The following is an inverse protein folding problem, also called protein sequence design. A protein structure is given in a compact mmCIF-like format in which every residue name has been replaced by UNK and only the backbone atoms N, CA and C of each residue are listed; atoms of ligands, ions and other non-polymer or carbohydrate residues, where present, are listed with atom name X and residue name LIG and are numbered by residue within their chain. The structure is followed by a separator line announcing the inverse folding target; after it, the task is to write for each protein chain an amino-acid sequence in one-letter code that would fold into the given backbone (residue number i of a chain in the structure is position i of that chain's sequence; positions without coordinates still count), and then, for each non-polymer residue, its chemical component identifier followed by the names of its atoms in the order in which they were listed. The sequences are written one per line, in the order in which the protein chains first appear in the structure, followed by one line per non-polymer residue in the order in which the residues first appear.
data_IF_802979694134
#
_entry.id   IF_802979694134
#
_cell.length_a   1.000
_cell.length_b   1.000
_cell.length_c   1.000
_cell.angle_alpha   90.00
_cell.angle_beta   90.00
_cell.angle_gamma   90.00
#
_symmetry.space_group_name_H-M   'P 1'
#
loop_
_entity.id
_entity.type
_entity.pdbx_description
1 polymer ?
#
# COMPACT_ATOMS: atom_id res chain seq x y z
N UNK A 1 -7.93 19.72 20.28
CA UNK A 1 -7.15 17.88 19.70
C UNK A 1 -7.28 17.94 18.30
N UNK A 2 -5.75 17.62 17.74
CA UNK A 2 -5.91 17.82 16.26
C UNK A 2 -6.59 16.66 15.42
N UNK A 3 -7.37 15.84 16.32
CA UNK A 3 -8.95 15.18 14.95
C UNK A 3 -9.30 15.69 14.69
N UNK A 4 -10.50 17.36 15.30
CA UNK A 4 -10.69 17.86 15.15
C UNK A 4 -10.72 18.88 13.57
N UNK A 5 -9.64 19.68 14.09
CA UNK A 5 -9.07 20.54 12.66
C UNK A 5 -9.13 19.69 11.20
N UNK A 6 -8.54 18.76 11.08
CA UNK A 6 -8.58 18.28 9.72
C UNK A 6 -10.02 17.14 9.37
N UNK A 7 -10.40 16.83 10.43
CA UNK A 7 -12.00 16.01 10.23
C UNK A 7 -12.60 17.06 9.73
N UNK A 8 -12.78 18.63 9.97
CA UNK A 8 -13.32 19.59 9.37
C UNK A 8 -12.88 19.72 7.62
N UNK A 9 -12.03 19.47 7.30
CA UNK A 9 -11.64 19.57 5.89
C UNK A 9 -12.04 18.63 5.48
N UNK A 10 -11.84 17.20 5.81
CA UNK A 10 -12.30 16.29 5.18
C UNK A 10 -14.12 16.00 4.79
N UNK A 11 -14.42 16.46 6.03
CA UNK A 11 -16.12 16.34 6.00
C UNK A 11 -16.60 17.64 5.23
N UNK A 12 -16.17 18.26 4.60
CA UNK A 12 -15.77 19.50 3.85
C UNK A 12 -15.91 19.06 2.15
N UNK A 13 -15.30 18.00 1.73
CA UNK A 13 -14.72 17.40 1.12
C UNK A 13 -13.61 16.96 0.82
N UNK A 14 -13.20 16.21 -0.44
CA UNK A 14 -12.19 15.98 -1.14
C UNK A 14 -11.11 17.17 -2.00
N UNK A 15 -12.07 17.71 -1.96
CA UNK A 15 -11.10 19.77 -2.81
C UNK A 15 -10.78 20.23 -1.75
N UNK A 16 -11.18 20.43 -0.66
CA UNK A 16 -10.65 21.31 0.52
C UNK A 16 -9.79 20.90 1.08
N UNK A 17 -9.68 19.22 1.64
CA UNK A 17 -8.86 18.63 1.70
C UNK A 17 -7.47 18.65 1.07
N UNK A 18 -7.70 18.76 -0.30
CA UNK A 18 -6.51 18.33 -1.06
C UNK A 18 -5.89 20.02 -1.50
N UNK A 19 -6.76 20.90 -1.37
CA UNK A 19 -6.23 22.03 -1.34
C UNK A 19 -5.54 22.71 -0.04
N UNK A 20 -5.98 22.28 1.12
CA UNK A 20 -5.24 22.47 2.47
C UNK A 20 -3.80 21.91 2.17
N UNK A 21 -3.58 20.26 1.92
CA UNK A 21 -2.81 19.81 1.37
C UNK A 21 -1.74 20.10 0.51
N UNK A 22 -2.14 21.18 -0.52
CA UNK A 22 -1.37 21.79 -1.30
C UNK A 22 -0.82 22.76 -0.74
N UNK A 23 -1.48 24.07 0.30
CA UNK A 23 -1.02 24.80 1.17
C UNK A 23 0.07 24.22 2.43
N UNK A 24 0.14 22.70 2.90
CA UNK A 24 0.58 22.62 3.92
C UNK A 24 1.62 21.30 3.75
N UNK A 25 2.27 21.22 2.50
CA UNK A 25 3.13 19.51 2.23
C UNK A 25 4.04 19.06 3.37
N UNK A 26 4.31 19.92 3.89
CA UNK A 26 5.17 19.28 5.21
C UNK A 26 4.49 19.29 6.67
N UNK A 27 2.88 19.74 6.75
CA UNK A 27 2.36 18.95 7.86
C UNK A 27 2.05 17.70 7.52
N UNK A 28 2.41 16.83 8.61
CA UNK A 28 2.28 14.97 8.70
C UNK A 28 0.66 15.68 9.66
N UNK A 29 -0.27 14.86 9.06
CA UNK A 29 -1.76 14.96 9.52
C UNK A 29 -2.27 14.09 10.18
N UNK A 30 -2.38 14.08 12.00
CA UNK A 30 -2.95 13.18 12.96
C UNK A 30 -3.93 12.68 12.54
N UNK A 31 -4.59 11.59 11.88
CA UNK A 31 -5.97 11.58 11.56
C UNK A 31 -6.30 9.80 12.41
N UNK A 32 -5.34 9.68 13.23
CA UNK A 32 -5.51 8.06 13.92
C UNK A 32 -6.67 7.84 14.41
N UNK A 33 -7.24 6.65 14.32
CA UNK A 33 -8.76 6.23 14.91
C UNK A 33 -9.69 7.22 14.19
N UNK A 34 -9.64 7.85 13.05
CA UNK A 34 -10.43 8.79 12.59
C UNK A 34 -11.53 7.61 12.29
N UNK A 35 -13.44 7.82 12.15
CA UNK A 35 -13.88 7.28 11.57
C UNK A 35 -14.15 8.26 9.92
N UNK A 36 -14.30 7.04 9.06
CA UNK A 36 -14.29 7.68 8.18
C UNK A 36 -15.04 6.19 6.88
N UNK A 37 -15.88 5.33 7.66
CA UNK A 37 -17.33 4.85 7.24
C UNK A 37 -17.54 5.09 6.11
N UNK A 38 -17.44 4.38 4.60
CA UNK A 38 -18.65 4.67 3.81
C UNK A 38 -17.83 6.45 3.42
N UNK A 39 -17.31 6.59 3.69
CA UNK A 39 -16.74 8.43 3.39
C UNK A 39 -16.31 8.06 1.52
N UNK A 40 -16.77 8.95 1.00
CA UNK A 40 -15.93 9.46 -0.20
C UNK A 40 -15.08 10.47 -0.59
N UNK A 41 -13.61 9.10 -0.63
CA UNK A 41 -12.33 9.72 -0.70
C UNK A 41 -11.61 9.73 -2.09
N UNK A 42 -11.98 9.53 -3.07
CA UNK A 42 -11.65 9.62 -4.25
C UNK A 42 -10.71 10.60 -4.40
N UNK A 43 -9.34 10.30 -4.67
CA UNK A 43 -8.20 11.14 -5.43
C UNK A 43 -7.80 11.80 -4.39
N UNK A 44 -8.30 11.91 -2.79
CA UNK A 44 -7.45 12.53 -1.53
C UNK A 44 -6.37 12.28 -1.27
N UNK A 45 -5.74 13.30 -1.33
CA UNK A 45 -4.16 12.93 -0.96
C UNK A 45 -3.93 12.86 0.97
N UNK A 46 -3.33 11.58 1.18
CA UNK A 46 -3.27 11.09 2.97
C UNK A 46 -1.34 10.74 2.62
N UNK A 47 -0.39 11.77 1.62
CA UNK A 47 0.33 11.26 1.51
C UNK A 47 1.04 11.47 3.22
N UNK A 48 2.02 10.96 3.42
CA UNK A 48 2.34 10.66 4.74
C UNK A 48 1.67 11.40 5.96
N UNK A 49 0.84 10.49 5.66
CA UNK A 49 -0.63 11.31 6.82
C UNK A 49 -0.26 9.77 8.19
N UNK A 50 -0.89 9.86 9.23
CA UNK A 50 -0.93 9.44 10.25
C UNK A 50 -2.85 8.85 10.19
N UNK A 51 -3.15 7.37 9.48
CA UNK A 51 -4.09 6.98 9.95
C UNK A 51 -4.19 5.42 10.43
N UNK A 52 -3.43 5.38 11.47
CA UNK A 52 -3.36 4.00 12.44
C UNK A 52 -4.57 3.84 13.32
N UNK A 53 -5.12 2.60 13.09
CA UNK A 53 -6.36 2.46 13.88
C UNK A 53 -8.04 3.32 13.21
N UNK A 54 -7.52 3.72 11.72
CA UNK A 54 -8.86 4.48 11.01
C UNK A 54 -9.58 3.79 10.39
N UNK A 55 -11.08 3.69 11.03
CA UNK A 55 -12.12 3.47 10.26
C UNK A 55 -12.37 3.66 8.87
N UNK A 56 -11.73 2.75 7.45
CA UNK A 56 -12.50 3.15 6.20
C UNK A 56 -12.89 1.98 5.41
N UNK A 57 -14.19 1.64 6.21
CA UNK A 57 -14.60 0.26 6.12
C UNK A 57 -15.55 0.94 4.87
N UNK A 58 -16.10 0.50 4.09
CA UNK A 58 -17.00 0.68 2.67
C UNK A 58 -16.73 2.27 2.25
N UNK A 59 -15.51 2.70 2.21
CA UNK A 59 -15.09 3.77 1.89
C UNK A 59 -14.70 3.96 0.33
N UNK A 60 -15.39 4.74 -0.26
CA UNK A 60 -14.53 5.04 -2.17
C UNK A 60 -12.94 5.67 -2.14
N UNK A 61 -12.21 4.71 -2.08
CA UNK A 61 -10.68 5.39 -2.03
C UNK A 61 -9.80 5.07 -3.25
N UNK A 62 -11.12 4.97 -4.33
CA UNK A 62 -10.41 5.34 -5.50
C UNK A 62 -8.72 6.68 -6.10
N UNK A 63 -7.85 5.63 -6.43
CA UNK A 63 -7.30 7.00 -6.62
C UNK A 63 -6.26 7.74 -5.69
N UNK A 64 -6.65 7.51 -4.59
CA UNK A 64 -5.83 8.04 -2.96
C UNK A 64 -4.43 8.05 -3.11
N UNK A 65 -3.94 8.90 -2.44
CA UNK A 65 -2.57 8.73 -2.36
C UNK A 65 -2.39 8.32 -1.04
N UNK A 66 -1.92 7.60 -0.89
CA UNK A 66 -1.31 7.03 0.79
C UNK A 66 0.12 6.89 0.64
N UNK A 67 1.17 7.70 0.01
CA UNK A 67 1.86 7.57 -0.33
C UNK A 67 3.08 7.77 1.09
N UNK A 68 3.55 6.61 1.86
CA UNK A 68 4.65 6.26 3.09
C UNK A 68 3.38 6.90 4.22
N UNK A 69 2.32 6.69 3.91
CA UNK A 69 1.12 7.06 4.99
C UNK A 69 1.21 5.97 6.25
N UNK A 70 0.73 5.70 7.38
CA UNK A 70 0.67 4.92 7.83
C UNK A 70 -0.78 4.68 8.57
N UNK A 71 -0.86 3.40 8.38
CA UNK A 71 -2.07 3.10 7.91
C UNK A 71 -2.31 1.41 8.64
N UNK A 72 -1.05 1.19 9.54
CA UNK A 72 -1.06 0.40 10.47
C UNK A 72 -2.42 0.08 11.44
N UNK A 73 -2.51 -1.08 11.52
CA UNK A 73 -4.52 -1.84 12.35
C UNK A 73 -5.41 -0.88 11.44
N UNK A 74 -5.16 -0.34 10.64
CA UNK A 74 -6.63 0.43 9.64
C UNK A 74 -7.75 -0.60 9.48
N UNK A 75 -8.91 -0.50 9.72
CA UNK A 75 -10.05 -1.18 8.96
C UNK A 75 -10.70 -0.70 7.62
N UNK A 76 -10.16 -0.93 6.58
CA UNK A 76 -10.57 -1.26 4.88
C UNK A 76 -11.18 -2.19 4.46
N UNK A 77 -12.24 -2.64 4.91
CA UNK A 77 -12.71 -3.94 4.72
C UNK A 77 -14.11 -3.44 3.69
N UNK A 78 -14.25 -4.20 2.64
CA UNK A 78 -15.38 -4.11 1.57
C UNK A 78 -14.76 -2.48 0.83
N UNK A 79 -13.58 -2.15 1.25
CA UNK A 79 -13.61 -0.85 0.62
C UNK A 79 -12.96 -0.43 -0.77
N UNK A 80 -12.96 0.64 -1.93
CA UNK A 80 -12.75 0.69 -2.86
C UNK A 80 -11.83 1.62 -3.39
N UNK A 81 -10.41 1.01 -3.35
CA UNK A 81 -8.63 1.28 -3.31
C UNK A 81 -8.59 0.79 -4.91
N UNK A 82 -9.21 1.19 -5.71
CA UNK A 82 -8.62 0.62 -6.92
C UNK A 82 -7.88 1.99 -7.41
N UNK A 83 -6.60 1.62 -7.88
CA UNK A 83 -5.41 2.50 -8.51
C UNK A 83 -5.29 3.42 -7.60
N UNK A 84 -5.50 3.06 -5.94
CA UNK A 84 -4.40 3.94 -5.14
C UNK A 84 -2.75 3.44 -4.99
N UNK A 85 -2.18 4.43 -4.15
CA UNK A 85 -1.04 4.59 -4.11
C UNK A 85 -1.16 4.22 -2.98
N UNK A 86 -0.21 3.27 -2.67
CA UNK A 86 0.21 3.28 -1.14
C UNK A 86 2.21 3.15 -1.09
N UNK A 87 2.56 3.04 -2.04
CA UNK A 87 3.84 3.13 -2.22
C UNK A 87 5.07 3.50 -0.64
N UNK A 88 5.43 2.72 0.12
CA UNK A 88 5.89 2.80 0.99
C UNK A 88 5.47 3.16 2.35
N UNK A 89 3.90 2.75 2.14
CA UNK A 89 2.78 3.16 3.15
C UNK A 89 2.68 1.68 4.33
N UNK A 90 2.87 2.23 5.18
CA UNK A 90 2.67 1.07 6.41
C UNK A 90 1.10 0.67 6.46
N UNK A 91 0.87 -0.93 5.97
CA UNK A 91 -0.16 -1.34 6.52
C UNK A 91 -0.10 -2.24 6.73
N UNK A 92 0.89 -2.27 7.97
CA UNK A 92 0.86 -3.57 9.28
C UNK A 92 -0.25 -3.68 9.99
N UNK A 93 -0.70 -5.08 10.31
CA UNK A 93 -1.82 -5.30 10.85
C UNK A 93 -3.43 -4.59 10.24
N UNK A 94 -3.20 -3.98 9.12
CA UNK A 94 -4.27 -3.37 8.40
C UNK A 94 -5.50 -4.78 7.87
N UNK A 95 -6.92 -4.38 8.14
CA UNK A 95 -7.74 -5.67 7.57
C UNK A 95 -8.52 -5.18 6.02
N UNK A 96 -7.95 -5.26 5.64
CA UNK A 96 -8.48 -5.03 3.38
C UNK A 96 -9.70 -6.38 3.15
N UNK A 97 -10.12 -7.12 4.28
CA UNK A 97 -11.10 -8.38 3.73
C UNK A 97 -11.98 -7.64 2.78
N UNK A 98 -11.92 -8.18 1.72
CA UNK A 98 -13.33 -8.05 0.46
C UNK A 98 -12.86 -7.03 -0.32
N UNK A 99 -11.84 -5.88 -0.14
CA UNK A 99 -11.11 -4.74 -0.65
C UNK A 99 -11.19 -4.79 -2.04
N UNK A 100 -10.95 -4.03 -2.90
CA UNK A 100 -11.14 -3.85 -4.44
C UNK A 100 -9.51 -3.31 -4.23
N UNK A 101 -8.35 -3.84 -4.22
CA UNK A 101 -7.37 -3.18 -4.68
C UNK A 101 -6.70 -3.44 -6.61
N UNK A 102 -7.64 -3.50 -7.31
CA UNK A 102 -7.51 -3.43 -8.73
C UNK A 102 -6.19 -2.04 -9.36
N UNK A 103 -5.27 -2.97 -9.95
CA UNK A 103 -4.26 -1.81 -10.14
C UNK A 103 -3.62 -0.92 -9.33
N UNK A 104 -3.46 -1.06 -7.85
CA UNK A 104 -3.11 -0.74 -6.16
C UNK A 104 -1.37 -0.32 -7.09
N UNK A 105 -1.12 0.48 -6.46
CA UNK A 105 0.49 0.72 -5.97
C UNK A 105 0.90 0.24 -4.45
N UNK A 106 1.29 -1.09 -4.66
CA UNK A 106 1.95 -1.16 -3.15
C UNK A 106 3.39 -1.35 -3.14
N UNK A 107 4.46 -0.84 -3.94
CA UNK A 107 5.59 -1.38 -3.80
C UNK A 107 6.06 -0.31 -2.63
N UNK A 108 7.23 -1.36 -1.76
CA UNK A 108 7.73 -1.14 -0.88
C UNK A 108 7.01 -0.95 0.42
N UNK A 109 5.56 -1.48 0.10
CA UNK A 109 4.95 -1.52 1.38
C UNK A 109 5.02 -2.19 2.21
N UNK A 110 4.71 -1.97 3.75
CA UNK A 110 4.63 -3.24 5.05
C UNK A 110 2.91 -3.75 4.57
N UNK A 111 3.21 -4.17 4.19
CA UNK A 111 2.52 -5.79 4.47
C UNK A 111 2.31 -7.13 5.73
N UNK A 112 2.76 -6.78 6.65
CA UNK A 112 3.28 -7.56 7.67
C UNK A 112 1.93 -7.90 8.18
N UNK A 113 1.68 -8.85 8.55
CA UNK A 113 0.25 -9.50 9.04
C UNK A 113 -0.86 -9.03 8.15
N UNK A 114 -1.16 -8.14 7.49
CA UNK A 114 -1.94 -7.34 6.77
C UNK A 114 -3.22 -8.60 6.53
N UNK A 115 -4.31 -8.75 6.34
CA UNK A 115 -5.64 -9.68 6.11
C UNK A 115 -6.30 -8.74 4.76
N UNK A 116 -5.34 -9.78 3.73
CA UNK A 116 -6.00 -9.12 2.26
C UNK A 116 -6.74 -10.82 2.14
N UNK A 117 -7.42 -11.29 2.75
CA UNK A 117 -8.44 -12.35 2.27
C UNK A 117 -9.68 -11.83 1.94
N UNK A 118 -10.22 -12.26 0.29
CA UNK A 118 -11.33 -12.12 -0.46
C UNK A 118 -11.30 -10.93 -0.99
N UNK A 119 -9.91 -10.19 -1.50
CA UNK A 119 -9.55 -9.25 -2.07
C UNK A 119 -9.61 -9.52 -3.46
N UNK A 120 -9.75 -8.42 -3.70
CA UNK A 120 -9.46 -8.48 -5.70
C UNK A 120 -7.79 -7.09 -6.00
N UNK A 121 -7.06 -7.99 -6.22
CA UNK A 121 -5.99 -7.70 -5.81
C UNK A 121 -4.96 -7.59 -7.61
N UNK A 122 -6.26 -7.71 -8.52
CA UNK A 122 -5.50 -7.70 -10.14
C UNK A 122 -4.93 -6.26 -10.74
N UNK A 123 -3.82 -6.76 -11.22
CA UNK A 123 -2.52 -5.57 -11.90
C UNK A 123 -2.01 -4.90 -10.62
N UNK A 124 -2.33 -5.32 -9.09
CA UNK A 124 -1.36 -4.73 -7.95
C UNK A 124 -0.09 -4.73 -8.32
N UNK A 125 0.82 -4.00 -7.79
CA UNK A 125 1.93 -4.10 -8.43
C UNK A 125 2.63 -4.40 -6.43
N UNK A 126 3.49 -5.46 -6.04
CA UNK A 126 3.75 -5.57 -4.47
C UNK A 126 5.65 -6.13 -4.68
N UNK A 127 6.21 -4.94 -5.27
CA UNK A 127 7.73 -4.86 -5.84
C UNK A 127 7.88 -4.52 -4.33
N UNK A 128 9.32 -5.45 -3.76
CA UNK A 128 9.77 -4.78 -2.44
C UNK A 128 9.10 -4.79 -1.59
N UNK A 129 7.70 -5.62 -1.71
CA UNK A 129 6.93 -5.05 -0.15
C UNK A 129 7.11 -6.43 1.13
N UNK A 130 6.79 -5.57 2.14
CA UNK A 130 6.98 -6.47 3.53
C UNK A 130 5.82 -7.56 3.66
N UNK A 131 5.86 -8.71 3.61
CA UNK A 131 4.65 -9.32 3.74
C UNK A 131 4.31 -10.62 4.56
N UNK A 132 5.21 -10.69 5.83
CA UNK A 132 5.14 -11.47 6.21
C UNK A 132 3.97 -12.12 7.59
N UNK A 133 3.47 -13.41 7.61
CA UNK A 133 2.50 -13.40 7.64
C UNK A 133 1.03 -12.32 7.35
N UNK A 134 1.75 -12.26 5.81
CA UNK A 134 -0.06 -11.46 5.10
C UNK A 134 -1.26 -12.59 4.74
N UNK A 135 -2.18 -12.07 4.87
CA UNK A 135 -3.52 -13.41 4.70
C UNK A 135 -3.99 -13.33 3.09
N UNK A 136 -3.74 -13.67 1.95
CA UNK A 136 -4.16 -13.64 0.65
C UNK A 136 -5.77 -14.79 0.30
N UNK A 137 -6.05 -15.42 1.53
CA UNK A 137 -6.95 -16.45 0.97
C UNK A 137 -7.87 -16.04 0.42
N UNK A 138 -8.29 -16.79 -0.55
CA UNK A 138 -9.73 -16.32 -1.66
C UNK A 138 -9.71 -14.94 -2.48
N UNK A 139 -8.38 -14.44 -2.24
CA UNK A 139 -8.27 -13.42 -3.37
C UNK A 139 -8.40 -14.19 -4.94
N UNK A 140 -8.96 -12.72 -5.28
CA UNK A 140 -8.91 -12.98 -6.90
C UNK A 140 -7.70 -12.00 -7.53
N UNK A 141 -7.39 -12.56 -8.30
CA UNK A 141 -5.84 -12.29 -8.97
C UNK A 141 -6.22 -13.07 -10.34
N UNK A 142 -6.06 -11.98 -11.26
CA UNK A 142 -5.78 -12.35 -12.67
C UNK A 142 -4.28 -12.35 -13.14
N UNK A 143 -3.51 -11.07 -12.73
CA UNK A 143 -2.47 -11.35 -12.74
C UNK A 143 -1.73 -9.85 -11.89
N UNK A 144 -0.46 -10.19 -11.53
CA UNK A 144 0.15 -8.79 -10.58
C UNK A 144 1.88 -8.14 -11.40
N UNK A 145 2.45 -7.44 -10.84
CA UNK A 145 3.57 -7.44 -10.98
C UNK A 145 4.66 -7.16 -9.56
N UNK A 146 5.98 -7.81 -9.86
CA UNK A 146 6.66 -7.91 -9.01
C UNK A 146 8.13 -7.07 -9.08
N UNK A 147 8.26 -5.76 -10.14
CA UNK A 147 9.52 -4.97 -10.92
C UNK A 147 8.77 -3.39 -10.49
N UNK A 148 9.37 -2.79 -10.21
CA UNK A 148 9.36 -1.69 -9.95
C UNK A 148 8.31 -0.98 -11.34
N UNK A 149 8.61 -1.19 -12.72
CA UNK A 149 8.75 -0.10 -13.72
C UNK A 149 7.14 -0.22 -14.14
N UNK A 150 6.79 -2.18 -13.90
CA UNK A 150 5.64 -2.72 -13.74
C UNK A 150 5.46 -3.03 -15.25
N UNK A 151 6.35 -3.28 -15.50
CA UNK A 151 6.97 -3.72 -17.31
C UNK A 151 6.60 -5.71 -17.38
N UNK A 152 7.21 -5.72 -16.19
CA UNK A 152 6.78 -7.61 -16.21
C UNK A 152 5.67 -8.20 -15.68
N UNK A 153 5.00 -7.80 -16.23
CA UNK A 153 3.35 -8.59 -15.01
C UNK A 153 3.56 -10.43 -15.32
N UNK A 154 3.09 -11.17 -14.29
CA UNK A 154 2.81 -12.16 -14.03
C UNK A 154 1.30 -12.16 -13.57
N UNK A 155 1.04 -13.45 -14.34
CA UNK A 155 1.55 -14.68 -15.55
C UNK A 155 1.87 -13.22 -16.88
N UNK A 156 3.48 -13.63 -17.36
CA UNK A 156 3.95 -13.00 -18.83
C UNK A 156 2.44 -12.99 -19.75
N UNK A 157 1.65 -14.41 -20.13
CA UNK A 157 0.59 -14.57 -21.10
C UNK A 157 -0.59 -15.16 -20.03
N UNK A 158 -1.94 -14.83 -20.48
CA UNK A 158 -3.04 -15.28 -20.14
C UNK A 158 -3.29 -14.41 -18.53
N UNK A 159 -4.14 -15.46 -17.73
CA UNK A 159 -3.91 -14.97 -16.28
C UNK A 159 -3.98 -16.24 -15.79
N UNK A 160 -3.59 -15.96 -14.09
CA UNK A 160 -3.68 -16.92 -13.17
C UNK A 160 -5.38 -18.23 -12.89
N UNK A 161 -5.30 -19.04 -12.92
CA UNK A 161 -6.18 -19.73 -12.15
C UNK A 161 -6.63 -19.27 -11.31
N UNK A 162 -8.38 -20.02 -10.63
CA UNK A 162 -8.89 -19.62 -9.97
C UNK A 162 -7.43 -20.10 -8.35
N UNK A 163 -7.32 -19.83 -7.51
CA UNK A 163 -6.77 -19.86 -6.39
C UNK A 163 -5.02 -20.21 -6.71
N UNK A 164 -4.59 -19.92 -7.90
CA UNK A 164 -3.21 -19.76 -8.25
C UNK A 164 -2.22 -19.12 -7.68
N UNK A 165 -2.71 -17.72 -7.76
CA UNK A 165 -2.29 -16.62 -6.85
C UNK A 165 -1.42 -17.03 -5.08
N UNK A 166 -2.75 -17.33 -4.65
CA UNK A 166 -2.53 -17.68 -3.71
C UNK A 166 -1.74 -19.17 -3.05
N UNK A 167 -1.55 -19.82 -3.94
CA UNK A 167 -0.92 -20.90 -4.04
C UNK A 167 0.59 -20.94 -4.03
N UNK A 168 0.67 -19.79 -4.51
CA UNK A 168 1.68 -19.32 -5.65
C UNK A 168 2.96 -18.42 -3.88
N UNK A 169 1.74 -17.25 -3.55
CA UNK A 169 2.16 -15.97 -2.73
C UNK A 169 1.85 -16.16 -1.37
N UNK A 170 1.18 -17.09 -0.55
CA UNK A 170 0.51 -17.60 0.91
C UNK A 170 1.83 -17.49 1.74
N UNK A 171 2.84 -18.38 1.56
CA UNK A 171 4.17 -18.17 1.71
C UNK A 171 5.59 -17.99 1.32
N UNK A 172 5.31 -17.02 0.63
CA UNK A 172 6.26 -16.15 0.38
C UNK A 172 6.61 -15.06 1.25
N UNK A 173 7.98 -15.66 1.86
CA UNK A 173 8.32 -14.63 2.74
C UNK A 173 9.36 -13.53 1.53
N UNK A 174 9.23 -12.06 2.69
CA UNK A 174 10.67 -11.19 2.01
C UNK A 174 11.52 -12.34 1.12
N UNK A 175 11.52 -12.02 -0.35
CA UNK A 175 13.37 -12.31 -0.07
C UNK A 175 13.85 -10.94 -0.19
N UNK A 176 14.68 -11.48 0.68
CA UNK A 176 16.22 -10.23 0.87
C UNK A 176 16.12 -9.90 -0.40
N UNK A 177 16.20 -8.73 -1.02
CA UNK A 177 16.56 -8.83 -2.51
C UNK A 177 17.67 -8.81 -3.12
N UNK A 178 18.42 -9.59 -3.70
CA UNK A 178 19.41 -9.95 -3.69
C UNK A 178 20.33 -8.74 -4.41
N UNK A 179 19.46 -7.75 -5.16
CA UNK A 179 20.03 -6.93 -5.27
C UNK A 179 20.48 -5.90 -3.98
N UNK A 180 20.08 -5.66 -3.31
CA UNK A 180 20.51 -5.27 -1.95
C UNK A 180 21.96 -5.73 -1.51
N UNK A 181 21.85 -6.93 -1.49
CA UNK A 181 23.11 -7.42 -1.08
C UNK A 181 24.50 -7.36 -2.57
N UNK A 182 23.80 -7.19 -3.75
CA UNK A 182 24.66 -7.01 -4.95
C UNK A 182 25.31 -5.42 -4.69
N UNK A 183 24.22 -4.71 -4.29
CA UNK A 183 24.63 -2.83 -4.54
C UNK A 183 25.45 -2.49 -3.00
N UNK A 184 25.33 -3.50 -2.02
CA UNK A 184 26.41 -3.56 -0.87
C UNK A 184 27.38 -4.48 -1.47
N UNK A 185 28.18 -4.99 -2.29
CA UNK A 185 28.75 -5.70 -2.46
C UNK A 185 30.00 -5.13 -3.40
N UNK A 186 28.94 -4.10 -4.29
CA UNK A 186 29.28 -3.52 -5.23
C UNK A 186 30.05 -2.11 -4.48
N UNK A 187 29.55 -1.46 -3.46
CA UNK A 187 30.05 -0.22 -3.18
C UNK A 187 31.23 -0.92 -1.73
N UNK A 188 31.12 -1.93 -1.14
CA UNK A 188 32.01 -2.68 -0.72
C UNK A 188 33.22 -3.06 -1.06
N UNK A 189 32.99 -3.18 -2.70
CA UNK A 189 34.48 -3.56 -4.05
C UNK A 189 34.77 -2.21 -4.52
N UNK A 190 33.45 -1.20 -4.20
CA UNK A 190 34.79 0.21 -4.43
C UNK A 190 35.51 0.84 -3.50
N UNK A 191 35.14 0.61 -1.81
CA UNK A 191 35.74 0.92 -1.02
C UNK A 191 36.86 0.64 -0.64
N UNK A 192 36.95 -0.74 -1.06
CA UNK A 192 38.40 -1.55 -0.86
C UNK A 192 39.51 -1.37 -1.98
N UNK A 193 39.50 -0.53 -2.77
CA UNK A 193 40.25 0.29 -4.41
C UNK A 193 40.66 0.97 -3.60
N UNK A 194 40.38 1.89 -2.59
CA UNK A 194 40.83 3.03 -2.07
C UNK A 194 42.17 3.26 -0.86
N UNK A 195 42.34 1.92 -0.42
CA UNK A 195 43.19 2.15 0.76
C UNK A 195 44.15 1.04 0.17
N UNK A 196 44.85 1.34 -0.71
CA UNK A 196 46.26 0.70 -1.40
C UNK A 196 46.52 1.88 -2.14
N UNK A 197 47.16 2.50 -1.13
CA UNK A 197 48.46 3.20 -1.81
C UNK A 197 49.41 3.45 -0.65
#
# INVERSE_FOLDING_TARGET
MAHQKYFSYLKNGVTLWNHWRENHPHEIPDLREINLEGANLEGANFKDTNLAGANLRWANLKRVDFTNANLSHAECMMADCSMACFVGANLSNADFRGAILVHAKLQEAKLVQTNLSQTNVTGANFYDTARDGWNIEGSLCEYVFWDWSKEHRIPQHGYFRPGEFEKRYKNSHTPHHPLRAMLHLVTLMFNRVSLVE
#
